data_IF_691699519072
#
_entry.id   IF_691699519072
#
_cell.length_a   1.000
_cell.length_b   1.000
_cell.length_c   1.000
_cell.angle_alpha   90.00
_cell.angle_beta   90.00
_cell.angle_gamma   90.00
#
_symmetry.space_group_name_H-M   'P 1'
#
loop_
_entity.id
_entity.type
_entity.pdbx_description
1 polymer ?
#
# COMPACT_ATOMS: atom_id res chain seq x y z
N UNK A 1 -43.56 -0.12 -9.37
CA UNK A 1 -42.17 -1.15 -8.67
C UNK A 1 -40.99 -1.31 -9.67
N UNK A 2 -40.56 -0.30 -9.91
CA UNK A 2 -38.98 -0.62 -10.25
C UNK A 2 -38.17 0.97 -10.09
N UNK A 3 -37.66 0.99 -9.08
CA UNK A 3 -36.98 1.86 -8.46
C UNK A 3 -35.51 1.48 -8.91
N UNK A 4 -35.04 1.97 -10.25
CA UNK A 4 -33.60 2.15 -10.29
C UNK A 4 -32.56 3.39 -10.17
N UNK A 5 -32.07 3.19 -8.84
CA UNK A 5 -31.23 4.66 -8.81
C UNK A 5 -29.88 3.78 -9.34
N UNK A 6 -29.62 5.08 -10.83
CA UNK A 6 -27.92 4.52 -11.13
C UNK A 6 -27.12 5.02 -9.92
N UNK A 7 -26.00 4.00 -9.78
CA UNK A 7 -24.85 4.25 -9.35
C UNK A 7 -24.05 5.27 -10.22
N UNK A 8 -23.70 6.61 -9.47
CA UNK A 8 -22.71 7.23 -9.59
C UNK A 8 -21.78 6.65 -8.83
N UNK A 9 -20.30 6.24 -9.72
CA UNK A 9 -19.05 5.78 -9.05
C UNK A 9 -18.47 7.56 -9.19
N UNK A 10 -18.74 7.46 -7.54
CA UNK A 10 -18.20 8.77 -6.98
C UNK A 10 -16.23 8.69 -7.01
N UNK A 11 -16.09 9.08 -7.75
CA UNK A 11 -14.56 10.10 -7.71
C UNK A 11 -14.88 10.83 -6.35
N UNK A 12 -14.70 10.38 -5.50
CA UNK A 12 -14.71 11.73 -4.15
C UNK A 12 -12.98 11.75 -3.51
N UNK A 13 -13.00 12.49 -3.20
CA UNK A 13 -11.43 13.26 -2.65
C UNK A 13 -11.53 12.37 -1.29
N UNK A 14 -10.76 11.67 -0.68
CA UNK A 14 -10.66 10.45 0.41
C UNK A 14 -11.27 11.87 1.37
N UNK A 15 -12.31 11.14 2.06
CA UNK A 15 -12.81 11.45 3.49
C UNK A 15 -11.85 11.66 4.37
N UNK A 16 -11.65 12.68 5.04
CA UNK A 16 -10.30 13.03 6.33
C UNK A 16 -10.21 12.45 7.22
N UNK A 17 -11.99 11.31 7.73
CA UNK A 17 -11.63 10.35 8.88
C UNK A 17 -12.03 8.78 8.17
N UNK A 18 -11.31 8.77 6.86
CA UNK A 18 -11.50 7.02 6.31
C UNK A 18 -10.36 6.41 6.78
N UNK A 19 -11.04 5.41 7.77
CA UNK A 19 -10.27 4.29 8.76
C UNK A 19 -9.52 3.30 7.89
N UNK A 20 -10.46 2.75 6.75
CA UNK A 20 -10.24 2.22 5.64
C UNK A 20 -8.82 2.65 4.89
N UNK A 21 -7.65 1.56 5.27
CA UNK A 21 -6.53 1.44 4.01
C UNK A 21 -6.50 1.67 2.87
N UNK A 22 -5.99 2.20 2.36
CA UNK A 22 -5.23 2.58 1.03
C UNK A 22 -4.29 1.73 0.28
N UNK A 23 -4.85 0.78 -0.33
CA UNK A 23 -3.67 -0.44 -1.22
C UNK A 23 -3.09 0.25 -2.45
N UNK A 24 -1.51 0.14 -1.59
CA UNK A 24 -0.38 0.75 -2.94
C UNK A 24 0.75 0.01 -3.31
N UNK A 25 0.55 -0.26 -4.68
CA UNK A 25 1.49 -1.36 -5.30
C UNK A 25 2.84 -0.41 -5.59
N UNK A 26 3.83 -1.05 -4.94
CA UNK A 26 5.23 -0.42 -5.45
C UNK A 26 5.92 -1.73 -6.25
N UNK A 27 6.47 -1.09 -7.46
CA UNK A 27 7.59 -2.14 -8.36
C UNK A 27 8.66 -1.91 -8.34
N UNK A 28 9.32 -2.92 -8.27
CA UNK A 28 10.70 -3.08 -8.03
C UNK A 28 11.37 -2.59 -6.56
N UNK A 29 10.14 -3.40 -6.04
CA UNK A 29 10.26 -3.03 -3.99
C UNK A 29 11.45 -3.51 -3.15
N UNK A 30 12.17 -4.47 -4.18
CA UNK A 30 13.48 -5.02 -3.12
C UNK A 30 14.89 -4.10 -3.50
N UNK A 31 14.19 -3.29 -4.62
CA UNK A 31 15.33 -1.96 -5.34
C UNK A 31 15.87 -0.70 -4.16
N UNK A 32 16.75 -0.32 -4.30
CA UNK A 32 17.48 0.65 -3.48
C UNK A 32 16.63 1.94 -3.29
N UNK A 33 15.30 2.17 -4.62
CA UNK A 33 14.26 3.27 -4.56
C UNK A 33 13.55 3.18 -3.88
N UNK A 34 12.85 1.19 -4.23
CA UNK A 34 11.55 0.84 -3.73
C UNK A 34 11.93 0.75 -2.00
N UNK A 35 12.96 0.27 -1.70
CA UNK A 35 13.43 0.16 -0.11
C UNK A 35 13.30 1.72 0.51
N UNK A 36 14.24 2.52 0.50
CA UNK A 36 13.66 4.10 0.45
C UNK A 36 12.54 4.65 0.42
N UNK A 37 11.50 4.02 -0.22
CA UNK A 37 10.15 4.88 -0.34
C UNK A 37 9.27 4.13 0.11
N UNK A 38 9.75 2.73 0.37
CA UNK A 38 8.54 2.15 1.45
C UNK A 38 8.49 2.48 2.68
N UNK A 39 9.54 2.57 2.96
CA UNK A 39 9.23 3.22 4.72
C UNK A 39 8.61 4.90 4.67
N UNK A 40 8.98 5.80 3.63
CA UNK A 40 8.32 7.36 3.71
C UNK A 40 6.86 7.02 3.13
N UNK A 41 6.01 5.91 2.71
CA UNK A 41 4.94 5.98 1.97
C UNK A 41 4.60 5.17 3.81
N UNK A 42 4.81 4.23 4.56
CA UNK A 42 4.47 3.63 5.66
C UNK A 42 4.39 4.78 6.94
N UNK A 43 5.17 5.56 6.90
CA UNK A 43 5.21 6.71 7.73
C UNK A 43 4.46 8.00 7.08
N UNK A 44 3.53 7.87 6.22
CA UNK A 44 2.54 8.54 6.04
C UNK A 44 2.73 10.12 5.06
N UNK A 45 4.14 9.77 4.64
CA UNK A 45 4.81 10.89 3.87
C UNK A 45 4.07 10.79 2.39
N UNK A 46 3.21 10.27 2.15
CA UNK A 46 2.77 9.87 0.56
C UNK A 46 1.35 10.54 0.49
N UNK A 47 0.44 9.99 1.18
CA UNK A 47 -1.06 10.34 1.71
C UNK A 47 -1.27 11.00 2.92
N UNK A 48 -0.29 11.64 3.72
CA UNK A 48 -0.69 11.99 4.74
C UNK A 48 -0.82 11.23 6.03
N UNK A 49 -0.55 12.15 7.24
CA UNK A 49 -0.28 11.33 8.24
C UNK A 49 -1.86 10.25 9.08
N UNK A 50 -2.92 10.70 8.64
CA UNK A 50 -4.11 10.35 8.50
C UNK A 50 -4.79 9.37 8.16
N UNK A 51 -3.81 8.38 6.80
CA UNK A 51 -4.23 7.81 5.89
C UNK A 51 -3.58 6.19 6.30
N UNK A 52 -4.07 5.03 6.57
CA UNK A 52 -4.06 3.95 6.74
C UNK A 52 -3.47 3.36 4.97
N UNK A 53 -2.49 2.54 5.12
CA UNK A 53 -1.81 1.89 3.93
C UNK A 53 -1.47 0.43 3.93
N UNK A 54 -2.13 -0.04 2.80
CA UNK A 54 -1.54 -1.36 2.64
C UNK A 54 -0.44 -1.56 1.53
N UNK A 55 0.37 -2.40 2.16
CA UNK A 55 1.68 -2.16 0.94
C UNK A 55 2.13 -3.73 -0.35
N UNK A 56 1.77 -3.37 -1.25
CA UNK A 56 1.81 -4.74 -2.33
C UNK A 56 3.18 -4.54 -2.91
N UNK A 57 3.90 -5.07 -2.47
CA UNK A 57 5.78 -5.50 -2.81
C UNK A 57 5.67 -6.16 -4.39
N UNK A 58 5.38 -5.34 -5.19
CA UNK A 58 6.31 -6.27 -6.65
C UNK A 58 7.09 -6.68 -7.14
N UNK A 59 7.39 -7.68 -7.56
CA UNK A 59 8.71 -8.24 -7.83
C UNK A 59 8.93 -9.23 -8.69
N UNK A 60 9.95 -9.55 -9.68
CA UNK A 60 10.15 -10.65 -10.24
C UNK A 60 10.69 -11.55 -9.11
N UNK A 61 10.41 -12.98 -9.98
CA UNK A 61 11.19 -13.75 -8.75
C UNK A 61 12.04 -14.40 -8.61
N UNK A 62 12.94 -13.71 -8.86
CA UNK A 62 14.11 -13.70 -8.59
C UNK A 62 15.05 -12.76 -7.51
N UNK A 63 13.77 -11.47 -6.96
CA UNK A 63 13.53 -10.70 -6.10
C UNK A 63 12.53 -11.12 -4.90
N UNK A 64 11.93 -11.58 -4.89
CA UNK A 64 11.26 -12.00 -4.00
C UNK A 64 11.55 -11.99 -2.91
N UNK A 65 12.51 -13.05 -2.59
CA UNK A 65 12.99 -12.84 -1.16
C UNK A 65 14.00 -11.72 -0.68
N UNK A 66 14.50 -11.01 -1.74
CA UNK A 66 14.80 -9.76 -1.18
C UNK A 66 13.50 -8.69 -0.98
N UNK A 67 12.46 -8.88 -1.25
CA UNK A 67 11.18 -7.92 -0.95
C UNK A 67 10.41 -8.83 0.04
N UNK A 68 10.85 -9.94 0.86
CA UNK A 68 10.28 -10.41 1.80
C UNK A 68 11.48 -9.83 3.12
N UNK A 69 12.75 -9.86 3.09
CA UNK A 69 13.00 -8.98 3.66
C UNK A 69 12.80 -8.02 4.17
N UNK A 70 12.75 -7.10 2.96
CA UNK A 70 11.55 -5.68 3.33
C UNK A 70 10.96 -5.76 3.87
N UNK A 71 9.86 -6.30 3.75
CA UNK A 71 8.52 -6.81 4.49
C UNK A 71 8.85 -6.91 6.00
N UNK A 72 9.56 -7.47 6.12
CA UNK A 72 10.31 -8.06 7.34
C UNK A 72 10.52 -7.05 8.10
N UNK A 73 11.37 -5.84 7.15
CA UNK A 73 12.07 -4.88 8.13
C UNK A 73 10.99 -3.66 8.34
N UNK A 74 10.01 -3.59 7.61
CA UNK A 74 8.46 -2.64 7.56
C UNK A 74 7.72 -3.56 8.82
N UNK A 75 7.42 -4.86 8.93
CA UNK A 75 6.71 -5.03 10.06
C UNK A 75 7.65 -4.70 11.66
N UNK A 76 9.09 -4.96 11.54
CA UNK A 76 9.83 -4.44 12.80
C UNK A 76 9.66 -3.20 13.06
N UNK A 77 9.53 -2.28 12.04
CA UNK A 77 9.41 -0.92 11.93
C UNK A 77 7.94 0.02 12.49
N UNK A 78 6.95 -0.99 12.98
CA UNK A 78 5.91 -1.16 13.53
C UNK A 78 4.93 0.32 13.21
N UNK A 79 5.26 1.10 12.43
CA UNK A 79 4.78 2.34 11.63
C UNK A 79 3.10 1.93 11.91
N UNK A 80 2.44 3.51 12.76
CA UNK A 80 0.89 2.84 13.08
C UNK A 80 0.13 3.15 11.86
N UNK A 81 0.24 3.25 10.33
CA UNK A 81 0.03 4.05 9.68
C UNK A 81 -0.11 2.86 8.78
N UNK A 82 0.78 1.48 8.67
CA UNK A 82 0.76 0.67 8.09
C UNK A 82 0.43 -0.32 7.97
N UNK A 83 -1.21 -0.86 7.56
CA UNK A 83 -2.12 -2.05 8.12
C UNK A 83 -1.53 -3.36 7.92
N UNK A 84 -0.55 -3.22 6.99
CA UNK A 84 -0.55 -4.74 5.89
C UNK A 84 0.30 -4.56 5.08
N UNK A 85 1.17 -5.59 4.66
CA UNK A 85 2.57 -6.01 3.76
C UNK A 85 2.26 -7.22 3.12
N UNK A 86 2.09 -7.07 1.82
CA UNK A 86 1.96 -8.14 0.74
C UNK A 86 3.06 -7.95 -0.07
N UNK A 87 4.03 -9.19 -0.29
CA UNK A 87 5.14 -9.60 -0.93
C UNK A 87 4.42 -10.07 -2.56
N UNK A 88 4.85 -10.21 -3.97
CA UNK A 88 4.21 -11.12 -4.83
C UNK A 88 4.81 -10.56 -6.08
N UNK A 89 4.30 -11.48 -7.12
CA UNK A 89 4.85 -11.83 -8.65
C UNK A 89 3.95 -11.06 -9.27
N UNK A 90 2.72 -11.46 -8.75
CA UNK A 90 1.83 -11.09 -9.96
C UNK A 90 1.08 -9.34 -9.95
N UNK A 91 0.85 -9.07 -11.23
CA UNK A 91 0.64 -7.95 -11.29
C UNK A 91 -0.92 -7.74 -11.20
N UNK A 92 -1.40 -9.03 -11.61
CA UNK A 92 -3.13 -8.65 -11.38
C UNK A 92 -3.79 -8.27 -10.19
#
# INVERSE_FOLDING_TARGET
MDTAQQTTAQDTAPDPASTTPRTVTVTGAAGNIGYALLFRIAAGGMLGPDTPVRLRLLEIPAALGAAEGTAMELADAAFPLLADVEVTEDPA
#
